data_IF_568809484107
#
_entry.id   IF_568809484107
#
_cell.length_a   1.000
_cell.length_b   1.000
_cell.length_c   1.000
_cell.angle_alpha   90.00
_cell.angle_beta   90.00
_cell.angle_gamma   90.00
#
_symmetry.space_group_name_H-M   'P 1'
#
loop_
_entity.id
_entity.type
_entity.pdbx_description
1 polymer ?
#
# COMPACT_ATOMS: atom_id res chain seq x y z
N UNK A 1 14.56 9.53 -19.71
CA UNK A 1 13.84 9.33 -20.15
C UNK A 1 13.07 8.14 -19.03
N UNK A 2 12.62 8.02 -18.15
CA UNK A 2 12.34 6.85 -17.38
C UNK A 2 11.68 5.60 -18.33
N UNK A 3 11.96 4.63 -18.72
CA UNK A 3 11.59 3.76 -19.02
C UNK A 3 10.84 2.92 -18.57
N UNK A 4 9.52 2.57 -19.18
CA UNK A 4 8.35 2.11 -19.07
C UNK A 4 8.27 0.61 -18.36
N UNK A 5 9.07 0.52 -17.40
CA UNK A 5 9.39 -1.01 -16.48
C UNK A 5 8.49 -1.07 -15.63
N UNK A 6 7.79 -1.65 -15.73
CA UNK A 6 6.53 -2.23 -14.79
C UNK A 6 7.29 -2.59 -12.99
N UNK A 7 7.30 -2.31 -12.20
CA UNK A 7 8.08 -2.12 -10.83
C UNK A 7 6.87 -3.89 -10.56
N UNK A 8 7.62 -5.14 -10.65
CA UNK A 8 6.92 -6.00 -9.93
C UNK A 8 7.05 -6.47 -8.18
N UNK A 9 6.50 -6.10 -7.17
CA UNK A 9 6.21 -6.27 -6.07
C UNK A 9 6.10 -7.64 -5.74
N UNK A 10 7.58 -8.42 -5.27
CA UNK A 10 7.26 -9.64 -4.84
C UNK A 10 7.38 -9.69 -3.25
N UNK A 11 6.50 -10.34 -2.22
CA UNK A 11 6.79 -10.88 -1.27
C UNK A 11 7.88 -12.05 -0.63
N UNK A 12 8.03 -12.27 0.04
CA UNK A 12 9.40 -13.38 0.89
C UNK A 12 8.95 -14.63 0.23
N UNK A 13 7.67 -15.16 0.31
CA UNK A 13 7.31 -16.30 -0.41
C UNK A 13 7.26 -16.45 -2.04
N UNK A 14 7.48 -15.32 -2.57
CA UNK A 14 7.47 -15.24 -4.30
C UNK A 14 6.21 -15.04 -4.81
N UNK A 15 5.03 -14.57 -3.79
CA UNK A 15 3.87 -13.78 -4.45
C UNK A 15 3.71 -12.76 -4.85
N UNK A 16 3.37 -12.03 -5.53
CA UNK A 16 3.28 -11.30 -6.42
C UNK A 16 2.20 -9.93 -5.39
N UNK A 17 2.31 -9.27 -5.10
CA UNK A 17 1.97 -8.03 -4.18
C UNK A 17 0.46 -7.43 -4.97
N UNK A 18 -0.48 -7.61 -4.33
CA UNK A 18 -1.81 -7.48 -5.22
C UNK A 18 -2.10 -5.87 -5.32
N UNK A 19 -1.56 -4.83 -5.76
CA UNK A 19 -1.27 -3.42 -5.70
C UNK A 19 -2.21 -2.73 -6.53
N UNK A 20 -2.30 -3.73 -7.71
CA UNK A 20 -3.33 -3.43 -8.68
C UNK A 20 -4.80 -3.68 -8.94
N UNK A 21 -5.19 -4.81 -8.03
CA UNK A 21 -6.37 -5.44 -6.93
C UNK A 21 -7.03 -4.13 -6.04
N UNK A 22 -5.79 -4.20 -5.19
CA UNK A 22 -5.92 -3.42 -3.88
C UNK A 22 -6.55 -1.50 -4.61
N UNK A 23 -5.92 -1.17 -5.71
CA UNK A 23 -6.07 0.03 -6.51
C UNK A 23 -7.71 0.33 -6.91
N UNK A 24 -7.80 -0.92 -7.79
CA UNK A 24 -8.94 -1.08 -8.28
C UNK A 24 -10.71 -0.90 -7.13
N UNK A 25 -10.10 -2.12 -6.63
CA UNK A 25 -11.16 -1.67 -5.16
C UNK A 25 -11.27 0.04 -4.22
N UNK A 26 -10.19 0.64 -4.30
CA UNK A 26 -9.61 1.81 -3.72
C UNK A 26 -10.53 2.62 -5.12
N UNK A 27 -10.88 2.60 -5.91
CA UNK A 27 -11.23 3.47 -7.03
C UNK A 27 -13.01 2.89 -6.63
N UNK A 28 -13.27 1.82 -6.77
CA UNK A 28 -14.62 1.66 -6.77
C UNK A 28 -15.54 2.45 -5.39
N UNK A 29 -14.00 2.19 -4.09
CA UNK A 29 -14.47 2.59 -3.25
C UNK A 29 -14.92 4.30 -3.21
N UNK A 30 -14.12 4.69 -4.01
CA UNK A 30 -13.99 6.25 -4.00
C UNK A 30 -15.75 6.67 -4.84
N UNK A 31 -15.70 5.49 -5.64
CA UNK A 31 -17.12 6.02 -6.41
C UNK A 31 -18.35 6.29 -5.47
N UNK A 32 -18.32 5.15 -4.31
CA UNK A 32 -19.41 5.45 -3.67
C UNK A 32 -19.38 6.29 -2.70
N UNK A 33 -18.06 6.55 -2.16
CA UNK A 33 -17.98 8.01 -1.88
C UNK A 33 -18.75 9.38 -2.35
N UNK A 34 -18.33 9.30 -3.56
CA UNK A 34 -18.58 10.21 -4.57
C UNK A 34 -20.54 10.07 -4.52
N UNK A 35 -20.91 9.21 -5.00
CA UNK A 35 -22.54 8.68 -5.00
C UNK A 35 -22.88 9.39 -3.40
N UNK A 36 -22.43 9.04 -2.21
CA UNK A 36 -22.94 9.54 -0.62
C UNK A 36 -22.33 11.01 -0.67
N UNK A 37 -22.13 12.15 -2.07
CA UNK A 37 -21.22 13.42 -1.27
C UNK A 37 -20.68 13.47 -0.36
N UNK A 38 -19.66 12.42 0.22
CA UNK A 38 -18.69 12.28 1.33
C UNK A 38 -17.36 13.23 0.47
N UNK A 39 -16.89 14.22 1.23
CA UNK A 39 -15.61 15.07 1.21
C UNK A 39 -14.53 14.62 0.51
N UNK A 40 -14.46 13.14 1.67
CA UNK A 40 -13.30 12.59 1.30
C UNK A 40 -13.16 11.38 -0.03
N UNK A 41 -14.30 11.31 -0.91
CA UNK A 41 -14.19 10.90 -2.31
C UNK A 41 -12.34 10.91 -2.86
N UNK A 42 -12.26 12.02 -3.18
CA UNK A 42 -11.55 12.73 -3.94
C UNK A 42 -10.16 12.10 -3.47
N UNK A 43 -9.84 12.24 -2.03
CA UNK A 43 -8.39 12.12 -0.95
C UNK A 43 -8.38 10.21 -1.58
N UNK A 44 -9.37 9.47 -0.95
CA UNK A 44 -9.56 7.88 -1.26
C UNK A 44 -9.00 7.38 -3.08
N UNK A 45 -9.62 8.43 -4.16
CA UNK A 45 -9.40 8.24 -5.54
C UNK A 45 -7.81 8.57 -5.63
N UNK A 46 -7.43 9.26 -5.13
CA UNK A 46 -6.11 9.59 -5.31
C UNK A 46 -4.79 9.17 -4.38
N UNK A 47 -5.31 7.98 -3.19
CA UNK A 47 -4.71 7.18 -2.48
C UNK A 47 -3.53 6.33 -3.37
N UNK A 48 -2.29 6.98 -3.02
CA UNK A 48 -0.98 5.89 -3.64
C UNK A 48 -1.24 6.22 -4.99
N UNK A 49 -1.29 7.06 -5.80
CA UNK A 49 -1.62 7.35 -7.19
C UNK A 49 0.26 7.81 -8.06
N UNK A 50 1.02 8.28 -6.86
CA UNK A 50 2.29 8.46 -6.62
C UNK A 50 3.19 7.88 -5.63
N UNK A 51 4.11 7.10 -6.08
CA UNK A 51 4.97 6.62 -4.98
C UNK A 51 6.53 6.82 -5.68
N UNK A 52 6.96 7.51 -4.38
CA UNK A 52 8.55 8.08 -5.34
C UNK A 52 9.60 7.23 -4.61
N UNK A 53 10.21 5.91 -4.99
CA UNK A 53 11.50 5.54 -4.45
C UNK A 53 12.52 6.35 -4.51
N UNK A 54 13.85 6.07 -3.57
CA UNK A 54 15.04 6.22 -3.63
C UNK A 54 15.96 4.58 -3.80
N UNK A 55 16.83 5.38 -4.20
CA UNK A 55 17.93 4.03 -4.31
C UNK A 55 18.71 3.85 -3.14
N UNK A 56 18.55 2.91 -2.82
CA UNK A 56 19.47 2.05 -1.04
C UNK A 56 20.52 1.20 -1.64
N UNK A 57 21.47 0.83 -0.96
CA UNK A 57 22.78 -0.26 -1.04
C UNK A 57 21.41 -1.18 -1.04
N UNK A 58 20.89 -1.86 -0.85
CA UNK A 58 20.08 -3.32 -0.69
C UNK A 58 18.73 -2.71 -1.73
N UNK A 59 18.71 -2.10 -2.96
CA UNK A 59 17.27 -2.01 -3.46
C UNK A 59 16.79 -0.55 -3.22
N UNK A 60 15.26 -0.87 -4.14
CA UNK A 60 14.41 0.78 -4.33
C UNK A 60 13.88 0.53 -2.78
N UNK A 61 14.03 2.04 -2.30
CA UNK A 61 13.14 1.92 -0.69
C UNK A 61 12.23 3.12 -1.53
N UNK A 62 11.01 3.14 -0.50
CA UNK A 62 9.81 3.51 -0.89
C UNK A 62 10.36 5.34 0.12
N UNK A 63 10.48 5.92 -0.82
CA UNK A 63 10.90 7.30 0.04
C UNK A 63 9.89 8.36 0.51
N UNK A 64 8.64 8.39 -0.88
CA UNK A 64 7.38 9.64 -0.39
C UNK A 64 6.37 8.79 -1.17
N UNK A 65 5.22 8.92 -0.91
CA UNK A 65 3.60 8.76 -1.07
C UNK A 65 2.44 9.34 -0.15
N UNK A 66 1.80 9.34 -0.96
CA UNK A 66 0.59 9.89 -0.74
C UNK A 66 -0.90 9.11 0.01
N UNK A 67 -0.81 8.59 1.26
CA UNK A 67 -1.83 7.65 1.39
C UNK A 67 -3.24 8.59 1.80
N UNK A 68 -4.87 8.17 1.62
CA UNK A 68 -5.55 9.10 2.52
C UNK A 68 -6.34 9.13 4.12
N UNK A 69 -5.65 7.60 4.52
CA UNK A 69 -5.57 7.33 5.73
C UNK A 69 -6.75 6.66 6.15
N UNK A 70 -7.73 6.67 5.30
CA UNK A 70 -9.29 5.89 5.32
C UNK A 70 -8.92 4.67 5.81
N UNK A 71 -9.77 4.60 7.05
CA UNK A 71 -9.89 3.04 7.55
C UNK A 71 -10.56 2.32 6.46
N UNK A 72 -11.88 2.35 5.95
CA UNK A 72 -12.19 1.63 5.18
C UNK A 72 -11.73 1.50 2.97
N UNK A 73 -10.93 2.74 3.29
CA UNK A 73 -9.91 2.76 2.43
C UNK A 73 -9.17 1.21 2.04
N UNK A 74 -9.57 0.41 0.75
CA UNK A 74 -8.68 -0.70 0.27
C UNK A 74 -6.98 -1.09 0.71
N UNK A 75 -6.16 -0.02 -0.03
CA UNK A 75 -5.30 0.32 -0.54
C UNK A 75 -4.46 0.42 1.44
N UNK A 76 -4.88 1.58 2.18
CA UNK A 76 -4.71 1.79 3.42
C UNK A 76 -4.80 1.03 4.99
N UNK A 77 -6.02 -0.01 4.18
CA UNK A 77 -6.24 -1.05 5.10
C UNK A 77 -5.60 -2.43 4.92
N UNK A 78 -5.12 -2.59 3.68
CA UNK A 78 -4.08 -3.39 3.45
C UNK A 78 -2.99 -3.31 4.21
N UNK A 79 -2.40 -2.42 3.63
CA UNK A 79 -0.97 -1.70 3.86
C UNK A 79 -0.97 -1.80 5.63
N UNK A 80 -2.11 -1.44 6.37
CA UNK A 80 -2.29 -1.51 7.65
C UNK A 80 -1.91 -3.27 8.39
N UNK A 81 -2.47 -4.01 7.39
CA UNK A 81 -2.62 -5.57 7.93
C UNK A 81 -0.86 -5.95 7.23
N UNK A 82 -0.53 -5.42 6.59
CA UNK A 82 0.94 -6.03 6.01
C UNK A 82 1.81 -5.94 7.01
N UNK A 83 1.76 -3.87 7.66
CA UNK A 83 2.31 -3.56 8.63
C UNK A 83 2.18 -4.72 10.32
N UNK A 84 1.58 -4.81 10.61
CA UNK A 84 0.74 -5.53 12.26
C UNK A 84 1.21 -6.84 11.65
N UNK A 85 1.34 -7.55 10.58
CA UNK A 85 1.50 -9.22 10.85
C UNK A 85 3.16 -8.82 10.75
N UNK A 86 3.83 -7.62 10.13
CA UNK A 86 5.24 -7.95 10.69
C UNK A 86 5.97 -7.57 11.79
N UNK A 87 5.45 -6.36 12.78
CA UNK A 87 5.00 -5.87 13.84
C UNK A 87 5.13 -7.31 15.21
N UNK A 88 3.87 -8.18 14.61
CA UNK A 88 3.53 -9.10 15.35
C UNK A 88 4.77 -10.59 14.90
N UNK A 89 4.78 -10.35 13.98
CA UNK A 89 6.01 -11.50 13.38
C UNK A 89 7.50 -11.15 14.44
N UNK A 90 7.72 -10.15 14.75
CA UNK A 90 9.34 -9.30 15.17
C UNK A 90 8.86 -9.47 16.30
N UNK A 91 7.60 -9.19 17.29
CA UNK A 91 7.45 -9.22 18.79
C UNK A 91 7.73 -10.92 18.79
N UNK A 92 7.43 -11.95 17.96
CA UNK A 92 7.01 -13.12 18.79
C UNK A 92 8.77 -13.80 18.35
N UNK A 93 9.55 -13.36 17.37
CA UNK A 93 11.16 -13.80 17.31
C UNK A 93 11.43 -13.02 18.44
N UNK A 94 11.31 -11.74 19.14
CA UNK A 94 11.73 -11.85 20.42
C UNK A 94 11.19 -12.69 21.48
N UNK A 95 9.93 -13.22 21.47
CA UNK A 95 9.69 -14.08 22.44
C UNK A 95 10.89 -15.23 22.48
N UNK A 96 10.69 -15.99 21.47
CA UNK A 96 11.53 -17.01 20.97
C UNK A 96 12.77 -17.20 21.08
N UNK A 97 12.95 -16.53 20.91
CA UNK A 97 14.66 -15.98 21.10
C UNK A 97 15.16 -16.03 22.47
N UNK A 98 14.27 -15.25 23.53
CA UNK A 98 15.15 -15.76 25.12
C UNK A 98 14.37 -17.10 25.26
#
# INVERSE_FOLDING_TARGET
MFGDEILVDKAKNGKIRPWKEKKLANLTYAEYLQILEIKKAFRVKKCGNLLTFTKSENGLKLYQTWFCKSRLCPLCAWRYAMKNSYELSSILDVFYKR
#
